data_IF_795501598749
#
_entry.id   IF_795501598749
#
_cell.length_a   1.000
_cell.length_b   1.000
_cell.length_c   1.000
_cell.angle_alpha   90.00
_cell.angle_beta   90.00
_cell.angle_gamma   90.00
#
_symmetry.space_group_name_H-M   'P 1'
#
loop_
_entity.id
_entity.type
_entity.pdbx_description
1 polymer ?
#
# COMPACT_ATOMS: atom_id res chain seq x y z
N UNK A 1 25.71 15.55 -18.77
CA UNK A 1 24.63 14.77 -17.93
C UNK A 1 24.59 15.13 -16.92
N UNK A 2 23.37 15.74 -16.39
CA UNK A 2 23.17 16.20 -14.52
C UNK A 2 23.55 15.94 -13.56
N UNK A 3 24.42 16.53 -12.57
CA UNK A 3 25.02 16.25 -11.81
C UNK A 3 23.92 15.56 -10.69
N UNK A 4 23.76 14.03 -10.54
CA UNK A 4 22.70 13.70 -9.72
C UNK A 4 22.80 13.88 -8.31
N UNK A 5 23.95 14.89 -7.90
CA UNK A 5 24.18 15.04 -5.99
C UNK A 5 23.03 15.77 -5.77
N UNK A 6 22.29 16.75 -6.93
CA UNK A 6 21.26 17.77 -6.09
C UNK A 6 20.04 16.99 -5.50
N UNK A 7 19.56 15.94 -5.71
CA UNK A 7 18.55 15.46 -5.40
C UNK A 7 18.75 14.36 -4.12
N UNK A 8 19.43 13.82 -3.96
CA UNK A 8 20.36 13.02 -2.70
C UNK A 8 19.90 14.49 -1.40
N UNK A 9 20.44 15.39 -1.82
CA UNK A 9 20.50 16.81 -0.62
C UNK A 9 19.25 16.77 -0.24
N UNK A 10 18.15 16.99 -1.15
CA UNK A 10 16.85 17.42 -0.86
C UNK A 10 16.11 16.40 -0.46
N UNK A 11 16.03 15.46 0.05
CA UNK A 11 15.95 14.17 0.28
C UNK A 11 15.85 13.91 1.95
N UNK A 12 17.25 14.40 2.20
CA UNK A 12 17.57 14.11 3.64
C UNK A 12 17.15 15.53 4.71
N UNK A 13 17.01 16.43 4.50
CA UNK A 13 16.55 17.77 4.94
C UNK A 13 14.78 17.45 5.69
N UNK A 14 14.69 17.13 7.14
CA UNK A 14 13.68 17.46 7.67
C UNK A 14 12.50 18.28 7.07
N UNK A 15 11.36 17.96 6.58
CA UNK A 15 10.83 19.71 6.30
C UNK A 15 10.46 19.79 7.63
N UNK A 16 10.52 21.47 7.85
CA UNK A 16 10.62 21.58 9.07
C UNK A 16 9.43 21.69 10.05
N UNK A 17 8.22 21.20 9.03
CA UNK A 17 6.85 21.18 9.98
C UNK A 17 6.15 19.52 10.32
N UNK A 18 7.13 18.66 9.84
CA UNK A 18 6.80 17.29 10.14
C UNK A 18 7.86 16.98 11.32
N UNK A 19 7.19 16.99 12.51
CA UNK A 19 8.40 16.53 13.73
C UNK A 19 8.67 15.17 13.45
N UNK A 20 7.79 13.99 12.44
CA UNK A 20 7.83 13.34 11.89
C UNK A 20 7.58 12.42 10.59
N UNK A 21 8.62 12.46 9.74
CA UNK A 21 8.40 11.59 8.12
C UNK A 21 8.59 10.59 8.85
N UNK A 22 7.51 9.42 8.60
CA UNK A 22 7.23 8.15 8.47
C UNK A 22 7.57 7.13 7.31
N UNK A 23 7.64 8.01 6.32
CA UNK A 23 7.91 7.78 4.76
C UNK A 23 7.07 7.21 4.35
N UNK A 24 5.50 7.33 5.03
CA UNK A 24 4.56 7.01 4.00
C UNK A 24 4.44 5.29 4.31
N UNK A 25 5.15 4.59 5.31
CA UNK A 25 5.05 3.15 5.10
C UNK A 25 4.87 3.13 6.10
N UNK A 26 3.97 3.57 6.97
CA UNK A 26 3.44 3.40 8.13
C UNK A 26 1.59 4.09 8.13
N UNK A 27 0.77 3.25 7.99
CA UNK A 27 -0.73 4.09 7.88
C UNK A 27 -1.26 4.57 8.46
N UNK A 28 -0.63 5.90 8.92
CA UNK A 28 -0.58 6.76 10.07
C UNK A 28 -1.28 8.29 9.22
N UNK A 29 -2.11 8.90 10.02
CA UNK A 29 -3.12 10.06 9.14
C UNK A 29 -1.67 10.87 8.47
N UNK A 30 -0.42 11.58 8.93
CA UNK A 30 0.16 12.33 8.14
C UNK A 30 1.49 11.79 8.19
N UNK A 31 2.25 12.07 6.84
CA UNK A 31 1.71 12.75 5.59
C UNK A 31 0.98 12.44 4.72
N UNK A 32 -0.34 12.81 4.35
CA UNK A 32 -1.24 12.50 3.67
C UNK A 32 -0.73 12.67 2.21
N UNK A 33 -1.00 12.16 0.81
CA UNK A 33 -0.47 12.75 -0.23
C UNK A 33 -1.24 13.94 -0.72
N UNK A 34 -2.26 14.53 -0.25
CA UNK A 34 -2.24 15.97 -0.06
C UNK A 34 -1.57 17.04 0.49
N UNK A 35 -1.03 16.54 1.64
CA UNK A 35 -0.22 17.54 2.38
C UNK A 35 1.11 17.56 1.69
N UNK A 36 1.50 16.25 1.10
CA UNK A 36 2.99 15.89 -0.16
C UNK A 36 2.64 17.00 -0.63
N UNK A 37 1.41 17.28 -1.36
CA UNK A 37 1.41 17.98 -2.92
C UNK A 37 1.61 19.09 -2.35
N UNK A 38 0.44 19.94 -1.26
CA UNK A 38 0.34 21.31 -0.54
C UNK A 38 1.75 21.25 0.04
N UNK A 39 2.40 20.85 0.46
CA UNK A 39 3.97 21.07 0.82
C UNK A 39 4.81 21.15 -0.28
N UNK A 40 4.49 20.71 -1.14
CA UNK A 40 5.78 21.00 -2.63
C UNK A 40 5.39 21.93 -2.95
N UNK A 41 3.88 22.60 -3.20
CA UNK A 41 3.55 23.68 -3.49
C UNK A 41 3.75 25.25 -3.19
N UNK A 42 3.66 24.92 -1.53
CA UNK A 42 4.25 25.72 -0.78
C UNK A 42 6.10 26.23 -0.07
N UNK A 43 6.34 25.01 -1.10
CA UNK A 43 8.12 25.18 -0.89
C UNK A 43 8.88 26.03 -2.18
N UNK A 44 8.87 27.28 -1.75
CA UNK A 44 9.34 28.25 -2.99
C UNK A 44 11.13 27.63 -3.41
N UNK A 45 11.56 26.21 -2.98
CA UNK A 45 12.84 25.58 -4.12
C UNK A 45 12.15 24.88 -5.10
N UNK A 46 10.95 25.15 -5.11
CA UNK A 46 10.70 24.56 -6.41
C UNK A 46 9.42 24.80 -7.42
N UNK A 47 9.78 25.12 -8.57
CA UNK A 47 9.05 26.26 -9.39
C UNK A 47 8.01 24.79 -10.13
N UNK A 48 6.38 24.74 -9.67
CA UNK A 48 5.53 23.93 -9.68
C UNK A 48 5.39 23.50 -11.60
N UNK A 49 5.76 24.87 -12.30
CA UNK A 49 5.38 24.57 -13.92
C UNK A 49 6.72 24.23 -14.26
N UNK A 50 7.74 23.86 -13.70
CA UNK A 50 9.15 22.99 -14.28
C UNK A 50 8.73 21.19 -14.14
N UNK A 51 7.53 21.03 -13.40
CA UNK A 51 7.15 19.42 -13.03
C UNK A 51 6.53 19.13 -14.58
N UNK A 52 7.28 18.13 -15.10
CA UNK A 52 6.87 17.49 -16.34
C UNK A 52 6.21 16.19 -16.10
N UNK A 53 5.97 15.06 -15.13
CA UNK A 53 6.13 14.15 -14.69
C UNK A 53 5.84 13.93 -12.99
N UNK A 54 4.32 13.50 -12.61
CA UNK A 54 4.06 12.89 -11.46
C UNK A 54 3.71 11.28 -11.20
N UNK A 55 4.37 11.20 -10.56
CA UNK A 55 3.79 9.21 -10.40
C UNK A 55 3.53 9.12 -8.75
N UNK A 56 1.91 8.47 -9.27
CA UNK A 56 1.18 8.59 -7.77
C UNK A 56 0.44 7.19 -7.13
N UNK A 57 1.25 6.79 -5.96
CA UNK A 57 0.17 5.75 -5.67
C UNK A 57 -0.43 6.27 -4.46
N UNK A 58 -1.65 5.36 -4.05
CA UNK A 58 -2.70 5.83 -2.78
C UNK A 58 -3.68 5.05 -3.14
N UNK A 59 -4.17 5.02 -1.77
CA UNK A 59 -5.55 4.57 -1.77
C UNK A 59 -5.44 3.20 -0.82
N UNK A 60 -4.85 1.91 -0.90
CA UNK A 60 -4.68 0.78 -0.17
C UNK A 60 -4.85 0.95 1.75
N UNK A 61 -3.95 2.22 1.46
CA UNK A 61 -3.92 2.55 3.45
C UNK A 61 -4.95 2.82 3.48
N UNK A 62 -6.12 3.44 2.83
CA UNK A 62 -7.57 3.60 3.19
C UNK A 62 -8.68 2.70 3.69
N UNK A 63 -7.98 1.52 2.52
CA UNK A 63 -9.10 0.63 2.36
C UNK A 63 -9.29 -0.17 3.81
N UNK A 64 -7.60 -0.57 3.72
CA UNK A 64 -6.54 -1.36 4.98
C UNK A 64 -6.47 -2.91 4.33
N UNK A 65 -5.40 -3.55 4.18
CA UNK A 65 -4.83 -4.98 3.62
C UNK A 65 -5.56 -5.86 4.86
N UNK A 66 -5.24 -5.46 6.06
CA UNK A 66 -6.29 -5.93 6.87
C UNK A 66 -7.75 -6.29 6.75
N UNK A 67 -8.21 -5.40 6.15
CA UNK A 67 -9.99 -5.66 5.93
C UNK A 67 -10.25 -6.08 4.71
N UNK A 68 -9.46 -6.03 3.53
CA UNK A 68 -9.09 -6.95 2.54
C UNK A 68 -9.12 -8.28 2.88
N UNK A 69 -7.96 -8.62 3.53
CA UNK A 69 -7.98 -9.85 4.14
C UNK A 69 -9.11 -10.77 5.04
N UNK A 70 -9.69 -10.11 5.78
CA UNK A 70 -10.77 -10.54 6.83
C UNK A 70 -11.61 -10.79 6.21
N UNK A 71 -12.11 -12.27 6.55
CA UNK A 71 -13.16 -13.20 5.75
C UNK A 71 -14.67 -12.61 6.28
N UNK A 72 -14.23 -11.65 7.71
CA UNK A 72 -15.58 -11.66 8.24
C UNK A 72 -15.90 -9.79 7.69
N UNK A 73 -15.35 -8.81 7.13
CA UNK A 73 -15.43 -7.82 6.69
C UNK A 73 -16.21 -7.84 5.21
N UNK A 74 -17.41 -7.35 5.16
CA UNK A 74 -18.51 -7.34 4.28
C UNK A 74 -17.79 -7.44 2.78
N UNK A 75 -18.22 -7.46 1.60
CA UNK A 75 -17.93 -7.38 0.12
C UNK A 75 -18.71 -5.61 0.06
N UNK A 76 -19.29 -5.35 0.75
CA UNK A 76 -19.70 -4.02 0.75
C UNK A 76 -19.31 -3.05 1.05
N UNK A 77 -18.50 -3.43 2.09
CA UNK A 77 -17.64 -2.59 3.29
C UNK A 77 -16.12 -2.37 2.33
N UNK A 78 -15.74 -3.35 1.58
CA UNK A 78 -14.61 -3.37 1.08
C UNK A 78 -14.37 -2.43 -0.34
N UNK A 79 -15.23 -2.53 -1.24
CA UNK A 79 -16.53 -1.49 -2.36
C UNK A 79 -16.66 -0.21 -1.70
N UNK A 80 -17.24 0.19 -1.15
CA UNK A 80 -17.54 1.55 -0.36
C UNK A 80 -16.08 2.25 0.22
N UNK A 81 -15.43 1.12 0.69
CA UNK A 81 -13.92 1.83 1.47
C UNK A 81 -12.90 2.30 -0.44
N UNK A 82 -12.95 1.62 -0.79
CA UNK A 82 -12.04 1.44 -2.68
C UNK A 82 -12.40 2.35 -2.84
N UNK A 83 -13.82 2.57 -3.38
CA UNK A 83 -14.92 3.43 -4.11
C UNK A 83 -14.49 4.71 -3.31
N UNK A 84 -14.47 5.40 -2.20
CA UNK A 84 -14.30 6.58 -1.52
C UNK A 84 -12.81 6.57 -1.71
N UNK A 85 -11.77 5.84 -1.42
CA UNK A 85 -10.41 5.82 -1.48
C UNK A 85 -10.16 6.04 -3.30
N UNK A 86 -9.85 5.11 -3.79
CA UNK A 86 -9.68 4.88 -5.32
C UNK A 86 -10.18 6.07 -6.20
N UNK A 87 -11.78 6.01 -6.23
CA UNK A 87 -12.56 6.93 -7.05
C UNK A 87 -12.33 8.34 -6.18
N UNK A 88 -13.11 8.78 -5.70
CA UNK A 88 -13.42 10.04 -5.30
C UNK A 88 -12.22 10.68 -4.60
N UNK A 89 -11.49 10.16 -3.72
CA UNK A 89 -10.43 11.06 -3.19
C UNK A 89 -9.24 10.86 -4.12
N UNK A 90 -8.98 10.43 -4.91
CA UNK A 90 -7.77 10.33 -6.13
C UNK A 90 -8.93 10.99 -7.40
N UNK A 91 -10.06 11.03 -7.38
CA UNK A 91 -10.60 11.97 -8.31
C UNK A 91 -9.33 13.54 -7.82
N UNK A 92 -10.45 14.04 -6.93
CA UNK A 92 -9.88 15.15 -6.04
C UNK A 92 -8.14 15.57 -5.82
N UNK A 93 -7.48 13.97 -5.96
CA UNK A 93 -6.31 14.37 -5.70
C UNK A 93 -6.02 14.59 -7.21
N UNK A 94 -5.90 14.15 -7.90
CA UNK A 94 -5.67 13.99 -9.63
C UNK A 94 -6.27 15.25 -10.20
N UNK A 95 -7.42 16.09 -9.94
CA UNK A 95 -7.86 17.68 -10.47
C UNK A 95 -6.55 18.11 -9.49
N UNK A 96 -6.25 18.17 -8.53
CA UNK A 96 -5.46 19.18 -7.72
C UNK A 96 -4.14 19.17 -7.93
N UNK A 97 -3.96 18.13 -8.37
CA UNK A 97 -2.16 17.26 -8.88
C UNK A 97 -1.93 18.88 -10.26
N UNK A 98 -3.41 18.33 -11.01
CA UNK A 98 -3.09 19.10 -12.38
C UNK A 98 -3.23 20.63 -12.28
N UNK A 99 -3.92 20.79 -10.90
CA UNK A 99 -3.69 22.16 -11.61
C UNK A 99 -2.42 23.15 -10.59
N UNK A 100 -2.31 22.02 -9.33
CA UNK A 100 -0.42 22.46 -9.20
C UNK A 100 0.71 22.41 -10.46
N UNK A 101 0.56 21.48 -11.03
CA UNK A 101 1.62 20.99 -11.81
C UNK A 101 1.10 21.24 -13.51
N UNK A 102 0.86 22.21 -14.04
CA UNK A 102 0.16 22.22 -15.05
C UNK A 102 0.84 21.62 -16.63
N UNK A 103 1.86 21.30 -16.50
CA UNK A 103 2.73 20.33 -17.59
C UNK A 103 2.99 18.97 -17.01
N UNK A 104 2.30 18.50 -15.72
CA UNK A 104 2.69 17.00 -15.47
C UNK A 104 1.55 16.60 -16.05
N UNK A 105 2.66 15.14 -16.91
CA UNK A 105 1.82 14.06 -17.17
C UNK A 105 1.38 12.98 -15.70
N UNK A 106 0.68 12.61 -15.60
CA UNK A 106 0.04 12.14 -14.23
C UNK A 106 0.15 10.44 -14.79
N UNK A 107 1.04 9.46 -13.62
CA UNK A 107 0.88 8.22 -14.10
C UNK A 107 0.59 7.74 -12.53
N UNK A 108 -0.84 6.75 -12.79
CA UNK A 108 -1.58 6.27 -11.38
C UNK A 108 -0.72 4.95 -11.18
N UNK A 109 -0.45 4.05 -10.31
CA UNK A 109 -0.35 2.39 -10.32
C UNK A 109 -1.44 2.31 -10.08
N UNK A 110 -1.77 0.95 -10.39
CA UNK A 110 -2.91 0.04 -10.06
C UNK A 110 -1.47 -0.99 -8.65
N UNK A 111 -2.80 -1.45 -8.06
CA UNK A 111 -2.60 -2.51 -7.03
C UNK A 111 -2.47 -3.99 -7.83
N UNK A 112 -1.61 -5.21 -7.11
CA UNK A 112 -1.57 -6.16 -7.25
C UNK A 112 -2.31 -6.80 -6.67
N UNK A 113 -2.79 -7.93 -6.38
CA UNK A 113 -3.89 -8.95 -6.07
C UNK A 113 -2.60 -9.81 -4.90
N UNK A 114 -2.90 -9.58 -3.59
CA UNK A 114 -2.21 -9.63 -2.46
C UNK A 114 -1.71 -11.33 -2.63
N UNK A 115 -3.44 -12.14 -2.95
CA UNK A 115 -3.61 -13.07 -2.73
C UNK A 115 -3.81 -13.96 -3.73
N UNK A 116 -3.58 -15.55 -4.40
CA UNK A 116 -4.07 -15.95 -5.50
C UNK A 116 -4.46 -17.38 -4.72
N UNK A 117 -5.65 -18.40 -5.31
CA UNK A 117 -5.21 -19.81 -5.34
C UNK A 117 -3.95 -20.70 -5.14
N UNK A 118 -2.78 -19.73 -6.06
CA UNK A 118 -1.36 -20.78 -6.09
C UNK A 118 -0.69 -20.12 -5.13
N UNK A 119 -0.91 -19.40 -3.89
CA UNK A 119 -0.73 -19.04 -2.61
C UNK A 119 -0.39 -20.33 -2.03
N UNK A 120 1.31 -20.08 -1.93
CA UNK A 120 1.60 -21.19 -0.77
C UNK A 120 1.24 -21.41 0.75
N UNK A 121 -0.06 -21.97 0.92
CA UNK A 121 -0.82 -21.96 2.26
C UNK A 121 -0.22 -22.74 3.21
N UNK A 122 0.94 -23.81 2.77
CA UNK A 122 1.99 -24.49 3.84
C UNK A 122 3.06 -23.57 4.89
N UNK A 123 3.34 -22.43 3.72
CA UNK A 123 4.18 -21.47 4.47
C UNK A 123 3.87 -20.54 5.21
N UNK A 124 2.74 -20.09 4.62
CA UNK A 124 1.15 -19.14 5.76
C UNK A 124 0.83 -19.95 6.75
N UNK A 125 0.39 -21.22 6.86
CA UNK A 125 -0.37 -21.93 7.42
C UNK A 125 0.55 -22.76 8.70
N UNK A 126 1.66 -22.65 8.60
CA UNK A 126 3.01 -23.08 10.04
C UNK A 126 2.73 -21.68 10.71
N UNK A 127 2.58 -20.72 9.88
CA UNK A 127 2.84 -18.99 10.42
C UNK A 127 1.28 -18.78 11.10
N UNK A 128 0.39 -19.09 10.35
CA UNK A 128 -1.22 -18.72 10.81
C UNK A 128 -1.86 -19.60 12.09
N UNK A 129 -1.06 -20.15 12.94
CA UNK A 129 -1.14 -21.81 13.36
C UNK A 129 -2.34 -21.21 14.69
N UNK A 130 -2.64 -20.28 14.79
CA UNK A 130 -3.28 -19.58 15.90
C UNK A 130 -4.59 -19.00 15.55
N UNK A 131 -5.63 -19.17 14.61
CA UNK A 131 -7.32 -19.02 14.17
C UNK A 131 -7.83 -19.62 14.63
N UNK A 132 -8.93 -18.98 15.96
CA UNK A 132 -10.07 -19.69 16.73
C UNK A 132 -10.93 -20.15 16.22
N UNK A 133 -11.07 -19.82 14.65
CA UNK A 133 -12.03 -20.68 13.40
C UNK A 133 -11.35 -22.16 13.23
N UNK A 134 -9.98 -22.15 13.05
CA UNK A 134 -9.07 -23.58 12.37
C UNK A 134 -9.06 -24.32 13.96
N UNK A 135 -8.79 -23.87 15.18
CA UNK A 135 -8.94 -24.60 16.28
C UNK A 135 -10.43 -24.94 16.93
N UNK A 136 -11.19 -24.41 16.23
CA UNK A 136 -12.82 -24.46 16.21
C UNK A 136 -13.00 -25.97 15.26
N UNK A 137 -12.89 -25.58 14.22
CA UNK A 137 -12.80 -26.49 12.97
C UNK A 137 -12.19 -28.27 13.12
N UNK A 138 -11.22 -27.72 13.62
CA UNK A 138 -10.68 -29.04 13.89
C UNK A 138 -10.94 -29.80 15.35
N UNK A 139 -11.64 -29.33 16.17
CA UNK A 139 -12.34 -29.59 16.97
C UNK A 139 -13.46 -30.47 17.03
N UNK A 140 -14.21 -30.11 15.42
CA UNK A 140 -15.24 -30.88 14.73
C UNK A 140 -14.96 -31.81 13.81
N UNK A 141 -13.43 -32.00 13.70
CA UNK A 141 -13.21 -33.39 12.72
C UNK A 141 -12.99 -33.15 11.59
N UNK A 142 -12.96 -31.70 11.30
CA UNK A 142 -12.76 -31.04 9.84
C UNK A 142 -11.61 -31.51 9.57
N UNK A 143 -10.93 -32.04 8.37
CA UNK A 143 -9.59 -32.24 8.44
C UNK A 143 -9.10 -30.91 7.41
N UNK A 144 -7.97 -30.22 8.00
CA UNK A 144 -6.94 -29.43 8.08
C UNK A 144 -6.90 -29.15 6.77
N UNK A 145 -6.71 -29.70 5.68
CA UNK A 145 -6.52 -29.68 4.33
C UNK A 145 -7.90 -28.69 3.99
N UNK A 146 -9.04 -29.30 4.28
CA UNK A 146 -10.01 -28.31 3.96
C UNK A 146 -10.63 -27.88 4.33
N UNK A 147 -10.38 -26.88 5.70
CA UNK A 147 -10.04 -25.52 6.43
C UNK A 147 -8.92 -24.48 5.63
N UNK A 148 -7.78 -25.50 5.20
CA UNK A 148 -6.64 -24.52 4.63
C UNK A 148 -7.18 -24.21 2.97
N UNK A 149 -8.12 -24.82 2.76
CA UNK A 149 -8.26 -24.88 0.90
C UNK A 149 -9.52 -23.36 0.79
N UNK A 150 -10.23 -23.61 1.82
CA UNK A 150 -11.60 -22.71 2.15
C UNK A 150 -11.52 -21.70 2.16
N UNK A 151 -10.15 -21.57 3.31
CA UNK A 151 -9.25 -20.39 3.17
C UNK A 151 -8.94 -19.26 2.48
N UNK A 152 -8.04 -20.57 1.29
CA UNK A 152 -7.50 -19.91 0.23
C UNK A 152 -8.37 -19.48 -0.70
N UNK A 153 -9.54 -20.11 -0.61
CA UNK A 153 -10.27 -19.75 -1.85
C UNK A 153 -10.80 -18.16 -1.48
N UNK A 154 -11.54 -17.74 -0.25
CA UNK A 154 -12.10 -16.70 0.49
C UNK A 154 -10.88 -15.93 0.29
N UNK A 155 -9.81 -16.33 0.94
CA UNK A 155 -8.61 -14.83 0.80
C UNK A 155 -8.12 -14.37 -0.58
N UNK A 156 -8.06 -15.11 -1.72
CA UNK A 156 -8.07 -14.95 -3.28
C UNK A 156 -9.16 -14.37 -3.58
N UNK A 157 -10.64 -15.17 -3.52
CA UNK A 157 -11.57 -14.13 -3.90
C UNK A 157 -11.83 -12.82 -3.45
N UNK A 158 -11.32 -12.43 -2.52
CA UNK A 158 -11.32 -10.73 -1.50
C UNK A 158 -10.05 -10.64 -2.54
N UNK A 159 -8.59 -10.83 -2.71
CA UNK A 159 -8.02 -10.17 -3.33
C UNK A 159 -8.47 -9.55 -4.52
N UNK A 160 -8.87 -10.57 -5.19
CA UNK A 160 -9.43 -9.95 -6.94
C UNK A 160 -10.61 -9.66 -6.83
N UNK A 161 -11.88 -9.59 -5.37
CA UNK A 161 -12.55 -8.48 -5.61
C UNK A 161 -11.96 -7.07 -5.41
N UNK A 162 -11.17 -6.86 -4.35
CA UNK A 162 -10.49 -5.80 -4.38
C UNK A 162 -10.27 -5.24 -5.27
N UNK A 163 -8.95 -6.11 -6.10
CA UNK A 163 -8.10 -5.98 -7.38
C UNK A 163 -9.16 -5.34 -8.42
N UNK A 164 -10.40 -5.99 -8.51
CA UNK A 164 -10.90 -5.55 -9.82
C UNK A 164 -11.81 -4.01 -9.48
N UNK A 165 -12.34 -3.89 -8.26
CA UNK A 165 -12.89 -2.53 -7.90
C UNK A 165 -12.07 -1.09 -7.54
N UNK A 166 -10.60 -1.50 -7.13
CA UNK A 166 -9.77 -0.85 -7.17
C UNK A 166 -9.63 -0.30 -8.87
N UNK A 167 -9.12 -0.93 -9.44
CA UNK A 167 -8.93 -0.84 -11.05
C UNK A 167 -9.86 0.15 -11.90
N UNK A 168 -11.44 -0.64 -11.49
CA UNK A 168 -12.42 0.22 -11.91
C UNK A 168 -12.36 1.52 -11.65
N UNK A 169 -12.10 1.85 -10.42
CA UNK A 169 -12.11 2.91 -9.17
C UNK A 169 -11.22 3.95 -9.74
N UNK A 170 -9.98 3.57 -10.04
CA UNK A 170 -8.90 4.16 -10.34
C UNK A 170 -8.86 4.86 -12.18
N UNK A 171 -9.86 4.42 -12.85
CA UNK A 171 -9.69 4.09 -14.17
C UNK A 171 -10.78 5.19 -13.80
N UNK A 172 -12.17 5.52 -13.75
CA UNK A 172 -12.71 6.02 -13.47
C UNK A 172 -11.93 7.77 -12.59
N UNK A 173 -11.01 7.62 -12.06
CA UNK A 173 -11.41 9.03 -11.58
C UNK A 173 -10.12 9.81 -12.12
N UNK A 174 -9.46 8.97 -13.19
CA UNK A 174 -8.55 9.15 -13.85
C UNK A 174 -9.41 9.82 -15.10
N UNK A 175 -10.58 9.33 -16.00
CA UNK A 175 -11.18 9.63 -16.96
C UNK A 175 -12.01 11.10 -16.54
N UNK A 176 -12.53 10.98 -15.01
CA UNK A 176 -12.87 12.22 -14.82
C UNK A 176 -12.27 13.06 -14.80
N UNK A 177 -10.46 13.08 -13.99
CA UNK A 177 -9.76 14.19 -14.10
C UNK A 177 -9.50 14.68 -15.54
N UNK A 178 -9.55 13.87 -16.65
CA UNK A 178 -9.13 14.15 -17.63
C UNK A 178 -9.71 14.71 -18.62
N UNK A 179 -11.19 14.59 -18.63
CA UNK A 179 -12.74 14.93 -18.74
C UNK A 179 -12.40 16.61 -17.87
N UNK A 180 -12.23 16.71 -16.77
CA UNK A 180 -12.19 18.05 -16.23
C UNK A 180 -11.21 19.01 -17.17
N UNK A 181 -10.04 18.64 -17.55
CA UNK A 181 -9.13 19.66 -18.22
C UNK A 181 -9.40 19.63 -19.01
N UNK A 182 -10.00 18.46 -20.01
CA UNK A 182 -10.08 18.39 -21.87
C UNK A 182 -8.82 17.93 -22.21
N UNK A 183 -7.63 17.00 -21.46
CA UNK A 183 -6.89 16.82 -21.79
C UNK A 183 -6.50 15.19 -21.56
N UNK A 184 -5.83 14.00 -22.18
CA UNK A 184 -5.71 12.60 -21.53
C UNK A 184 -3.98 12.75 -21.48
N UNK A 185 -3.67 13.45 -20.19
CA UNK A 185 -2.50 13.68 -19.85
C UNK A 185 -2.38 12.51 -17.82
N UNK A 186 -3.68 12.30 -17.83
CA UNK A 186 -3.45 10.53 -16.64
C UNK A 186 -3.68 10.08 -17.22
N UNK A 187 -2.83 8.45 -16.87
CA UNK A 187 -2.95 7.60 -17.20
C UNK A 187 -2.90 6.14 -16.48
N UNK A 188 -3.44 5.07 -16.31
CA UNK A 188 -3.13 4.17 -15.43
C UNK A 188 -1.60 2.89 -15.75
N UNK A 189 -1.03 2.90 -14.84
CA UNK A 189 0.09 1.84 -14.70
C UNK A 189 -0.27 0.10 -14.46
N UNK A 190 -1.30 -0.19 -15.27
CA UNK A 190 -1.90 -1.47 -15.20
C UNK A 190 -1.07 -2.29 -15.52
N UNK A 191 -0.22 -3.18 -14.03
CA UNK A 191 0.22 -4.11 -14.16
C UNK A 191 -0.48 -5.52 -14.87
N UNK A 192 -0.53 -6.16 -15.75
CA UNK A 192 -1.18 -7.47 -16.00
C UNK A 192 -0.47 -8.56 -15.47
N UNK A 193 -1.08 -8.57 -14.46
CA UNK A 193 -1.32 -9.86 -13.04
C UNK A 193 -1.48 -11.40 -13.34
N UNK A 194 -0.96 -11.99 -12.89
CA UNK A 194 -1.66 -13.22 -12.67
C UNK A 194 -1.64 -13.92 -11.58
N UNK A 195 -2.23 -15.14 -11.24
CA UNK A 195 -2.57 -15.56 -10.16
C UNK A 195 -0.67 -16.33 -9.66
N UNK A 196 0.05 -16.67 -10.42
CA UNK A 196 1.63 -16.81 -10.25
C UNK A 196 2.68 -15.79 -9.56
N UNK A 197 2.03 -14.56 -9.49
CA UNK A 197 2.29 -13.61 -9.10
C UNK A 197 2.25 -12.80 -7.84
N UNK A 198 1.49 -13.46 -7.25
CA UNK A 198 0.61 -13.42 -5.54
C UNK A 198 1.80 -13.72 -4.69
N UNK A 199 2.04 -12.94 -3.66
CA UNK A 199 2.69 -13.64 -2.50
C UNK A 199 2.54 -15.33 -2.54
N UNK A 200 3.76 -15.34 -1.42
CA UNK A 200 4.11 -16.44 -1.32
C UNK A 200 3.76 -17.84 -2.74
N UNK A 201 4.07 -17.44 -4.05
CA UNK A 201 4.28 -18.30 -5.42
C UNK A 201 5.39 -18.32 -5.45
N UNK A 202 6.02 -19.18 -6.42
CA UNK A 202 7.06 -19.28 -7.18
C UNK A 202 7.56 -18.62 -7.67
N UNK A 203 6.67 -17.53 -8.21
CA UNK A 203 7.17 -16.60 -9.20
C UNK A 203 6.56 -15.33 -8.41
N UNK A 204 6.77 -15.11 -7.55
CA UNK A 204 5.82 -13.97 -6.63
C UNK A 204 6.90 -12.68 -6.91
N UNK A 205 5.89 -11.56 -7.48
CA UNK A 205 6.31 -10.12 -7.18
C UNK A 205 6.10 -9.79 -6.14
N UNK A 206 5.65 -9.87 -5.02
CA UNK A 206 5.37 -9.42 -3.57
C UNK A 206 6.44 -10.02 -2.66
N UNK A 207 6.45 -9.35 -1.62
CA UNK A 207 7.14 -10.19 -0.25
C UNK A 207 6.45 -11.14 0.03
N UNK A 208 7.48 -12.00 0.93
CA UNK A 208 6.42 -12.96 1.80
C UNK A 208 6.39 -12.48 3.11
N UNK A 209 5.96 -13.69 3.58
CA UNK A 209 5.68 -13.35 5.34
C UNK A 209 6.67 -14.34 5.27
N UNK A 210 7.55 -14.71 6.75
CA UNK A 210 8.35 -15.63 7.15
C UNK A 210 8.02 -15.80 8.62
N UNK A 211 8.68 -17.28 9.18
CA UNK A 211 9.25 -17.45 10.36
C UNK A 211 9.86 -16.59 11.23
N UNK A 212 9.81 -15.96 12.12
CA UNK A 212 10.82 -14.92 12.88
C UNK A 212 11.95 -15.55 12.76
N UNK A 213 12.39 -17.10 12.64
CA UNK A 213 14.14 -17.77 12.84
C UNK A 213 14.93 -17.51 12.01
N UNK A 214 14.20 -16.81 10.26
CA UNK A 214 14.56 -16.54 9.66
C UNK A 214 15.56 -14.98 9.27
N UNK A 215 15.11 -14.52 10.20
CA UNK A 215 15.81 -13.12 10.37
C UNK A 215 16.78 -12.34 11.15
N UNK A 216 17.98 -12.55 11.38
CA UNK A 216 18.94 -11.70 12.37
C UNK A 216 18.37 -10.27 12.89
N UNK A 217 16.75 -10.77 13.92
CA UNK A 217 16.42 -9.64 14.55
C UNK A 217 17.29 -9.66 16.12
N UNK A 218 18.09 -8.78 16.41
CA UNK A 218 19.12 -8.64 17.53
C UNK A 218 17.63 -9.06 18.31
N UNK A 219 18.59 -9.63 19.40
CA UNK A 219 17.50 -10.72 20.78
C UNK A 219 16.62 -9.49 21.72
N UNK A 220 16.89 -8.02 21.57
CA UNK A 220 16.14 -7.29 22.18
C UNK A 220 14.64 -7.06 21.65
N UNK A 221 14.84 -7.13 20.42
CA UNK A 221 13.24 -7.21 19.75
C UNK A 221 11.97 -7.92 20.16
N UNK A 222 13.16 -9.19 20.52
CA UNK A 222 12.38 -10.57 20.37
C UNK A 222 11.72 -10.74 22.08
N UNK A 223 12.31 -9.80 22.77
CA UNK A 223 12.24 -9.65 24.28
C UNK A 223 11.82 -8.72 24.50
N UNK A 224 11.09 -7.56 23.72
CA UNK A 224 10.43 -6.43 24.06
C UNK A 224 8.86 -6.95 23.62
N UNK A 225 8.89 -7.33 22.17
CA UNK A 225 7.68 -8.60 22.05
C UNK A 225 6.79 -9.26 23.12
N UNK A 226 7.78 -9.85 24.05
CA UNK A 226 7.62 -10.61 25.14
C UNK A 226 7.22 -9.73 26.07
N UNK A 227 7.35 -8.57 26.67
CA UNK A 227 7.37 -8.28 27.33
C UNK A 227 5.72 -6.86 27.58
N UNK A 228 5.72 -6.48 26.35
CA UNK A 228 4.29 -5.83 25.76
C UNK A 228 3.29 -6.84 26.10
N UNK A 229 3.74 -8.05 25.18
CA UNK A 229 2.54 -8.90 25.15
C UNK A 229 2.25 -9.44 26.96
N UNK A 230 3.11 -9.71 27.81
CA UNK A 230 2.20 -9.77 29.37
C UNK A 230 1.50 -8.77 29.61
N UNK A 231 2.12 -7.39 29.34
CA UNK A 231 0.86 -6.49 29.58
C UNK A 231 0.01 -6.23 29.09
N UNK A 232 -0.65 -6.29 27.53
CA UNK A 232 -1.69 -6.51 27.06
C UNK A 232 -2.60 -7.39 27.56
N UNK A 233 -2.07 -8.90 28.15
CA UNK A 233 -2.88 -10.10 28.59
C UNK A 233 -3.22 -10.17 30.11
N UNK A 234 -2.91 -9.06 30.75
CA UNK A 234 -3.29 -8.82 31.62
C UNK A 234 -4.62 -7.97 31.97
N UNK A 235 -5.64 -7.27 30.73
CA UNK A 235 -6.45 -6.43 30.82
C UNK A 235 -7.51 -7.40 29.80
N UNK A 236 -7.11 -7.99 28.93
CA UNK A 236 -8.01 -8.85 27.91
C UNK A 236 -8.85 -10.16 28.27
N UNK A 237 -9.84 -10.47 29.01
CA UNK A 237 -10.25 -11.99 29.72
C UNK A 237 -10.49 -12.63 28.71
N UNK A 238 -10.56 -12.05 27.45
CA UNK A 238 -10.30 -12.80 25.88
C UNK A 238 -9.74 -12.70 24.90
N UNK A 239 -8.88 -12.77 24.60
CA UNK A 239 -7.88 -12.20 23.50
C UNK A 239 -7.91 -13.14 21.94
N UNK A 240 -7.85 -12.47 21.10
CA UNK A 240 -7.77 -13.16 19.90
C UNK A 240 -6.22 -12.62 19.09
N UNK A 241 -5.11 -12.21 20.24
CA UNK A 241 -4.03 -11.57 19.97
C UNK A 241 -2.81 -12.04 19.83
N UNK A 242 -2.94 -13.75 19.74
CA UNK A 242 -1.60 -14.72 19.85
C UNK A 242 -0.86 -14.91 18.67
N UNK A 243 -1.67 -14.18 17.37
CA UNK A 243 -1.31 -14.17 16.50
C UNK A 243 0.28 -13.43 15.66
N UNK A 244 0.55 -12.48 15.93
CA UNK A 244 1.71 -11.26 15.37
C UNK A 244 3.27 -12.28 15.73
N UNK A 245 3.10 -13.00 16.62
CA UNK A 245 4.45 -13.47 17.21
C UNK A 245 4.97 -14.03 16.30
N UNK A 246 4.87 -14.99 14.96
CA UNK A 246 5.22 -16.22 14.55
C UNK A 246 5.44 -15.53 13.18
N UNK A 247 5.16 -14.78 12.65
CA UNK A 247 5.15 -14.42 10.95
C UNK A 247 5.75 -12.98 11.13
N UNK A 248 6.93 -12.69 10.34
CA UNK A 248 7.59 -11.98 9.94
C UNK A 248 7.61 -11.09 8.98
N UNK A 249 7.23 -9.79 8.19
CA UNK A 249 7.93 -9.42 6.93
C UNK A 249 8.93 -9.44 6.41
N UNK A 250 8.83 -10.39 5.17
CA UNK A 250 10.69 -10.69 4.60
C UNK A 250 11.27 -9.16 3.61
N UNK A 251 10.08 -8.18 3.34
CA UNK A 251 10.43 -6.64 2.89
C UNK A 251 11.41 -6.10 3.51
N UNK A 252 12.71 -5.51 2.93
CA UNK A 252 13.66 -4.58 3.67
C UNK A 252 13.70 -3.71 4.09
N UNK A 253 12.19 -3.27 4.17
CA UNK A 253 11.89 -1.67 4.60
C UNK A 253 11.12 -2.63 6.05
N UNK A 254 10.59 -3.39 6.43
CA UNK A 254 9.67 -3.83 7.66
C UNK A 254 10.85 -4.01 8.87
N UNK A 255 11.91 -3.49 9.14
CA UNK A 255 13.09 -3.17 10.31
C UNK A 255 12.43 -1.35 10.75
N UNK A 256 12.78 -0.55 9.49
CA UNK A 256 12.58 1.01 9.38
C UNK A 256 11.28 0.88 9.58
N UNK A 257 10.05 0.67 9.37
CA UNK A 257 8.47 0.43 9.70
C UNK A 257 8.46 0.51 10.66
N UNK A 258 8.80 -0.56 11.78
CA UNK A 258 8.90 -0.97 13.27
C UNK A 258 9.19 -0.48 13.84
N UNK A 259 10.57 0.16 13.78
CA UNK A 259 11.70 1.49 14.07
C UNK A 259 11.06 2.47 14.27
N UNK A 260 10.13 2.94 13.13
CA UNK A 260 8.79 4.12 13.36
C UNK A 260 7.94 4.28 13.84
N UNK A 261 7.26 3.30 13.93
CA UNK A 261 6.09 2.43 15.40
C UNK A 261 6.74 2.86 16.47
N UNK A 262 7.75 2.56 16.94
CA UNK A 262 7.72 2.77 18.40
C UNK A 262 7.97 4.21 18.74
N UNK A 263 8.33 5.17 17.74
CA UNK A 263 7.80 6.60 18.13
C UNK A 263 6.73 7.44 17.86
N UNK A 264 5.52 6.48 17.72
CA UNK A 264 4.34 6.64 17.64
C UNK A 264 3.65 6.45 19.17
N UNK A 265 3.01 7.57 19.93
CA UNK A 265 2.67 7.63 20.91
C UNK A 265 1.45 6.47 20.97
N UNK A 266 0.59 6.29 19.92
CA UNK A 266 -0.87 6.21 19.95
C UNK A 266 -0.98 5.56 18.53
N UNK A 267 -0.26 4.53 18.21
CA UNK A 267 -1.06 3.34 17.53
C UNK A 267 -2.29 2.87 17.95
N UNK A 268 -2.96 2.93 17.28
CA UNK A 268 -3.81 1.40 17.23
C UNK A 268 -3.47 0.47 17.18
N UNK A 269 -4.18 -1.06 17.62
CA UNK A 269 -4.05 -1.84 17.61
C UNK A 269 -4.61 -2.43 15.55
N UNK A 270 -5.41 -1.70 14.73
CA UNK A 270 -5.29 -2.16 13.39
C UNK A 270 -4.18 -1.60 12.92
N UNK A 271 -3.91 0.06 13.57
CA UNK A 271 -2.60 0.36 12.68
C UNK A 271 -1.12 -0.43 12.55
N UNK A 272 -1.29 -1.15 14.09
CA UNK A 272 -0.47 -2.26 14.39
C UNK A 272 -0.52 -3.24 13.56
N UNK A 273 -1.63 -3.98 12.87
CA UNK A 273 -1.80 -5.03 11.72
C UNK A 273 -1.47 -4.75 10.81
N UNK A 274 -1.88 -3.42 10.18
CA UNK A 274 -1.43 -3.12 9.21
C UNK A 274 0.07 -3.00 8.58
N UNK A 275 0.86 -2.06 9.35
CA UNK A 275 2.57 -2.66 9.24
C UNK A 275 2.51 -3.82 9.17
N UNK A 276 2.23 -4.83 9.76
CA UNK A 276 2.58 -6.01 9.22
C UNK A 276 2.02 -6.86 8.24
N UNK A 277 0.90 -5.89 8.01
CA UNK A 277 0.56 -6.51 6.06
C UNK A 277 1.00 -5.90 5.13
N UNK A 278 1.67 -4.59 5.60
CA UNK A 278 1.61 -3.98 4.22
C UNK A 278 3.01 -4.77 3.40
N UNK A 279 3.62 -5.16 4.21
CA UNK A 279 4.66 -6.26 3.27
C UNK A 279 4.08 -7.04 2.00
N UNK A 280 2.79 -7.67 2.37
CA UNK A 280 2.17 -9.08 1.78
C UNK A 280 1.43 -8.05 0.33
N UNK A 281 1.64 -6.64 -0.03
CA UNK A 281 1.17 -5.82 -0.70
C UNK A 281 2.55 -5.53 -1.23
N UNK A 282 3.74 -5.13 -0.83
CA UNK A 282 4.61 -4.51 -1.24
C UNK A 282 5.44 -5.14 -2.39
N UNK A 283 5.94 -4.72 -3.48
CA UNK A 283 6.52 -5.27 -4.81
C UNK A 283 8.11 -5.99 -4.30
N UNK A 284 8.21 -7.01 -4.36
CA UNK A 284 9.60 -7.46 -4.75
C UNK A 284 10.58 -7.23 -5.89
N UNK A 285 11.76 -6.84 -5.58
CA UNK A 285 13.00 -6.68 -6.54
C UNK A 285 11.74 -7.16 -8.20
N UNK A 286 11.34 -8.29 -8.22
CA UNK A 286 10.79 -8.46 -9.65
C UNK A 286 9.69 -7.91 -9.82
N UNK A 287 8.74 -7.87 -8.86
CA UNK A 287 7.72 -7.06 -9.24
C UNK A 287 7.53 -5.18 -9.38
N UNK A 288 8.76 -5.21 -8.73
CA UNK A 288 9.29 -3.48 -8.79
C UNK A 288 9.80 -3.61 -10.01
N UNK A 289 10.15 -3.78 -10.47
CA UNK A 289 10.88 -3.78 -11.85
C UNK A 289 9.79 -4.06 -13.10
N UNK A 290 8.72 -4.74 -12.84
CA UNK A 290 7.70 -4.74 -13.34
C UNK A 290 6.77 -3.65 -13.75
N UNK A 291 6.83 -2.93 -12.31
CA UNK A 291 5.92 -1.97 -12.34
C UNK A 291 6.54 -0.42 -13.02
N UNK A 292 8.19 -0.14 -12.85
CA UNK A 292 9.08 0.38 -13.55
C UNK A 292 8.69 0.56 -15.24
N UNK A 293 9.01 -0.82 -15.45
CA UNK A 293 8.59 -1.11 -17.16
C UNK A 293 7.00 -0.36 -17.72
N UNK A 294 6.12 -0.97 -16.71
CA UNK A 294 5.06 -0.50 -16.64
C UNK A 294 4.65 0.92 -17.21
N UNK A 295 5.24 2.04 -15.85
CA UNK A 295 5.20 2.93 -15.98
C UNK A 295 5.84 3.38 -16.87
N UNK A 296 6.85 3.56 -17.62
CA UNK A 296 7.80 3.82 -18.70
C UNK A 296 6.66 3.70 -19.60
N UNK A 297 6.31 2.58 -20.32
CA UNK A 297 5.70 2.12 -21.00
C UNK A 297 4.11 3.14 -21.38
N UNK A 298 3.70 3.43 -20.16
CA UNK A 298 2.49 3.96 -20.24
C UNK A 298 3.21 5.94 -20.56
N UNK A 299 4.42 6.20 -19.90
CA UNK A 299 4.73 7.52 -19.95
C UNK A 299 5.53 7.35 -21.84
N UNK A 300 5.73 6.25 -22.38
CA UNK A 300 5.97 6.80 -23.80
C UNK A 300 4.51 7.07 -24.70
N UNK A 301 3.04 6.21 -23.72
CA UNK A 301 2.03 7.00 -24.81
C UNK A 301 1.40 8.05 -24.17
N UNK A 302 2.07 8.51 -23.38
CA UNK A 302 1.74 10.42 -23.24
C UNK A 302 2.40 11.06 -23.66
N UNK A 303 3.54 10.98 -24.10
CA UNK A 303 4.98 12.20 -24.69
C UNK A 303 4.19 12.19 -26.26
N UNK A 304 3.34 11.15 -27.05
CA UNK A 304 3.01 11.22 -28.27
C UNK A 304 2.03 11.67 -28.26
N UNK A 305 1.63 12.72 -26.74
CA UNK A 305 0.11 13.37 -26.72
C UNK A 305 1.19 14.90 -26.28
N UNK A 306 1.23 15.44 -26.70
CA UNK A 306 1.79 16.83 -27.14
C UNK A 306 0.37 17.95 -25.82
N UNK A 307 1.71 17.81 -24.25
CA UNK A 307 0.56 19.19 -23.46
C UNK A 307 0.73 20.35 -24.67
N UNK A 308 -0.93 20.84 -24.38
CA UNK A 308 -0.82 21.76 -24.85
C UNK A 308 -0.59 22.41 -23.23
N UNK A 309 0.49 23.83 -23.05
CA UNK A 309 0.12 24.54 -22.00
C UNK A 309 -0.83 24.63 -21.28
N UNK A 310 -1.20 24.36 -20.14
CA UNK A 310 -2.50 24.74 -19.44
C UNK A 310 -2.19 26.18 -19.43
N UNK A 311 -2.69 26.98 -19.47
CA UNK A 311 -2.85 28.59 -18.91
C UNK A 311 -3.26 28.11 -17.20
N UNK A 312 -1.64 28.65 -16.92
CA UNK A 312 -1.65 28.33 -15.40
C UNK A 312 -2.51 29.13 -14.25
N UNK A 313 -3.54 27.88 -14.04
CA UNK A 313 -4.40 27.88 -13.16
C UNK A 313 -3.88 28.57 -11.58
N UNK A 314 -2.82 29.06 -11.51
CA UNK A 314 -1.76 28.74 -10.44
C UNK A 314 -2.36 29.33 -8.91
N UNK A 315 -3.26 30.57 -9.75
CA UNK A 315 -3.43 31.21 -8.23
C UNK A 315 -4.69 30.53 -7.40
N UNK A 316 -4.49 29.86 -6.28
CA UNK A 316 -5.59 29.94 -5.22
C UNK A 316 -6.06 28.09 -5.76
N UNK A 317 -5.50 27.09 -5.72
CA UNK A 317 -5.76 25.71 -6.03
C UNK A 317 -6.07 24.92 -4.65
N UNK A 318 -5.98 25.64 -3.39
CA UNK A 318 -6.48 25.07 -2.05
C UNK A 318 -6.99 26.17 -1.00
N UNK A 319 -7.98 26.78 -1.95
CA UNK A 319 -8.91 27.90 -1.52
C UNK A 319 -10.20 27.15 -0.85
#
# INVERSE_FOLDING_TARGET
MPSSTKWETLSAAPRRDQKHDFGGEIPYDPPTIFSQLKGLQDDSRFDCTDIDLVILDGGINDVGVHRILDPRVSKKVIRGRTEEACRDAMTALLTQTLRVFPRARVCVTAYFPIWSMKTDLGSVTRSLSGSTIRLLLSMLGVPKRSIALATNVTLATRSNYFDRISRESLRTAIDLANAEIGQDVVALADVAWTASRSVQTKRSWLWGIGPANTMDFNKDALAIAGRLIVHLLRHLRASPLRFATKILPQDPIAPRRFALAKQIRKLTAAQRMEMWYASLGHPNHAGARRYAKRILEVLDTLETRSPVPRAALCATAFD
#
